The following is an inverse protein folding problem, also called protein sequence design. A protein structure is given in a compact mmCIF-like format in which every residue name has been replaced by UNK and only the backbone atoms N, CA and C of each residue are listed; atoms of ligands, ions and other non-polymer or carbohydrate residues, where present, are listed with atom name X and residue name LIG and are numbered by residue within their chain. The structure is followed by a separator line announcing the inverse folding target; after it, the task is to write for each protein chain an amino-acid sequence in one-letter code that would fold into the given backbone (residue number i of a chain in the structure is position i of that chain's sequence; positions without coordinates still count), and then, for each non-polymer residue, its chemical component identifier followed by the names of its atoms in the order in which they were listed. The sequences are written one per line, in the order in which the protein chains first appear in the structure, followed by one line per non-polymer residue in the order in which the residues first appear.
data_IF_255964290786
#
_entry.id   IF_255964290786
#
_cell.length_a   1.000
_cell.length_b   1.000
_cell.length_c   1.000
_cell.angle_alpha   90.00
_cell.angle_beta   90.00
_cell.angle_gamma   90.00
#
_symmetry.space_group_name_H-M   'P 1'
#
loop_
_entity.id
_entity.type
_entity.pdbx_description
1 polymer ?
#
# COMPACT_ATOMS: atom_id res chain seq x y z
N UNK A 1 -13.63 15.02 -4.48
CA UNK A 1 -12.74 13.57 -4.59
C UNK A 1 -13.96 12.63 -4.51
N UNK A 2 -14.32 11.67 -5.26
CA UNK A 2 -15.41 10.36 -4.92
C UNK A 2 -14.88 9.56 -3.51
N UNK A 3 -15.40 9.08 -3.24
CA UNK A 3 -15.19 7.89 -2.33
C UNK A 3 -14.87 6.67 -2.44
N UNK A 4 -13.76 5.47 -2.65
CA UNK A 4 -13.70 4.73 -3.07
C UNK A 4 -14.55 3.61 -2.52
N UNK A 5 -15.02 2.98 -3.94
CA UNK A 5 -16.45 2.20 -3.70
C UNK A 5 -16.27 0.76 -3.16
N UNK A 6 -16.62 0.19 -2.34
CA UNK A 6 -15.99 -1.52 -1.85
C UNK A 6 -17.19 -1.87 -1.98
N UNK A 7 -18.27 -1.91 -2.90
CA UNK A 7 -19.76 -2.60 -3.62
C UNK A 7 -19.62 -3.34 -4.88
N UNK A 8 -18.02 -3.11 -5.46
CA UNK A 8 -17.60 -3.53 -6.67
C UNK A 8 -17.74 -5.34 -6.79
N UNK A 9 -17.28 -5.65 -7.61
CA UNK A 9 -17.31 -7.36 -7.80
C UNK A 9 -16.00 -7.16 -8.11
N UNK A 10 -15.04 -6.86 -7.53
CA UNK A 10 -13.53 -6.69 -7.39
C UNK A 10 -12.87 -8.04 -7.57
N UNK A 11 -13.26 -9.31 -7.30
CA UNK A 11 -12.46 -10.49 -7.60
C UNK A 11 -12.79 -11.03 -8.88
N UNK A 12 -13.92 -10.33 -9.62
CA UNK A 12 -14.40 -10.50 -11.11
C UNK A 12 -13.69 -9.34 -12.27
N UNK A 13 -13.09 -8.31 -11.75
CA UNK A 13 -12.85 -6.82 -12.24
C UNK A 13 -11.45 -7.21 -12.48
N UNK A 14 -10.94 -6.96 -13.57
CA UNK A 14 -9.30 -6.64 -14.17
C UNK A 14 -9.07 -4.81 -14.62
N UNK A 15 -8.31 -4.22 -13.37
CA UNK A 15 -8.49 -2.81 -13.59
C UNK A 15 -7.54 -2.45 -14.57
N UNK A 16 -6.63 -3.46 -15.66
CA UNK A 16 -5.86 -2.90 -16.74
C UNK A 16 -7.37 -2.58 -18.21
N UNK A 17 -8.28 -3.11 -17.94
CA UNK A 17 -8.91 -2.77 -19.08
C UNK A 17 -9.44 -1.52 -18.99
N UNK A 18 -9.79 -1.40 -20.09
CA UNK A 18 -10.41 0.38 -20.53
C UNK A 18 -11.56 0.65 -19.77
N UNK A 19 -12.73 -0.61 -19.90
CA UNK A 19 -13.85 0.27 -19.29
C UNK A 19 -13.98 -0.10 -17.85
N UNK A 20 -13.21 -0.80 -16.86
CA UNK A 20 -13.48 -1.30 -15.37
C UNK A 20 -12.22 -0.41 -15.10
N UNK A 21 -11.04 0.67 -15.83
CA UNK A 21 -10.63 1.64 -15.03
C UNK A 21 -11.13 2.83 -15.29
N UNK A 22 -12.18 3.01 -15.82
CA UNK A 22 -13.65 3.94 -15.38
C UNK A 22 -14.10 3.83 -13.88
N UNK A 23 -14.23 2.55 -13.69
CA UNK A 23 -14.58 2.24 -12.28
C UNK A 23 -13.94 2.89 -11.39
N UNK A 24 -12.33 2.80 -11.16
CA UNK A 24 -11.34 3.48 -10.45
C UNK A 24 -11.71 4.69 -9.40
N UNK A 25 -12.12 4.01 -8.14
CA UNK A 25 -11.79 5.98 -7.55
C UNK A 25 -10.84 5.59 -6.44
N UNK A 26 -9.89 7.14 -6.37
CA UNK A 26 -8.87 7.06 -5.92
C UNK A 26 -9.01 6.71 -4.34
N UNK A 27 -10.41 7.31 -3.70
CA UNK A 27 -10.56 7.30 -2.41
C UNK A 27 -9.26 8.25 -1.30
N UNK A 28 -9.48 7.77 0.29
CA UNK A 28 -8.65 8.42 0.92
C UNK A 28 -7.54 7.37 1.08
N UNK A 29 -6.41 8.14 1.61
CA UNK A 29 -5.06 7.24 1.76
C UNK A 29 -5.13 5.73 1.04
N UNK A 30 -4.92 4.51 2.03
CA UNK A 30 -4.65 3.85 1.11
C UNK A 30 -6.14 2.82 1.07
N UNK A 31 -7.46 3.57 0.57
CA UNK A 31 -8.62 2.40 0.80
C UNK A 31 -8.27 1.99 -0.56
N UNK A 32 -8.78 0.47 -0.47
CA UNK A 32 -8.77 -0.71 -1.48
C UNK A 32 -7.33 -1.14 -1.72
N UNK A 33 -6.74 -0.91 -1.22
CA UNK A 33 -5.10 -1.09 -1.77
C UNK A 33 -4.88 -2.13 -2.65
N UNK A 34 -5.54 -3.34 -1.64
CA UNK A 34 -6.04 -5.14 -1.60
C UNK A 34 -6.93 -5.20 -2.75
N UNK A 35 -7.60 -4.44 -3.38
CA UNK A 35 -8.48 -5.08 -3.79
C UNK A 35 -9.02 -4.45 -5.89
N UNK A 36 -7.76 -3.66 -5.72
CA UNK A 36 -7.49 -3.66 -7.43
C UNK A 36 -6.43 -3.87 -8.31
N UNK A 37 -6.99 -5.26 -8.78
CA UNK A 37 -6.27 -5.86 -9.60
C UNK A 37 -6.11 -5.95 -11.09
N UNK A 38 -5.17 -6.21 -11.18
CA UNK A 38 -4.10 -7.13 -11.09
C UNK A 38 -3.07 -6.40 -10.46
N UNK A 39 -2.92 -4.84 -10.51
CA UNK A 39 -1.73 -3.96 -9.60
C UNK A 39 -1.59 -4.37 -8.25
N UNK A 40 -2.74 -4.84 -7.32
CA UNK A 40 -2.53 -5.67 -6.06
C UNK A 40 -1.60 -6.28 -5.94
N UNK A 41 -1.36 -7.36 -6.93
CA UNK A 41 -0.65 -8.26 -6.70
C UNK A 41 0.64 -7.90 -7.40
N UNK A 42 0.67 -7.48 -8.53
CA UNK A 42 2.09 -6.88 -8.78
C UNK A 42 3.05 -5.80 -7.66
N UNK A 43 2.40 -5.23 -7.28
CA UNK A 43 2.97 -4.07 -5.91
C UNK A 43 2.86 -4.93 -4.76
N UNK A 44 2.25 -5.87 -4.42
CA UNK A 44 2.57 -6.59 -3.06
C UNK A 44 3.44 -7.17 -3.18
N UNK A 45 4.26 -7.63 -4.49
CA UNK A 45 5.14 -8.96 -4.33
C UNK A 45 6.32 -7.84 -3.96
N UNK A 46 6.51 -6.56 -3.90
CA UNK A 46 8.09 -5.92 -3.57
C UNK A 46 7.27 -4.97 -2.25
N UNK A 47 6.23 -5.12 -1.78
CA UNK A 47 6.17 -4.74 -0.37
C UNK A 47 6.38 -5.34 0.70
N UNK A 48 7.31 -4.68 0.75
CA UNK A 48 8.52 -6.04 2.35
C UNK A 48 8.95 -4.42 3.52
N UNK A 49 8.47 -4.02 4.40
CA UNK A 49 8.54 -2.68 5.41
C UNK A 49 9.03 -3.45 6.60
N UNK A 50 9.50 -4.31 7.00
CA UNK A 50 9.87 -4.54 8.29
C UNK A 50 11.10 -4.34 8.68
N UNK A 51 12.21 -4.08 8.36
CA UNK A 51 13.73 -3.16 8.90
C UNK A 51 14.10 -1.90 7.59
N UNK A 52 14.83 -0.85 8.50
CA UNK A 52 14.90 0.38 7.88
C UNK A 52 15.45 0.16 6.18
N UNK A 53 16.65 -0.92 6.10
CA UNK A 53 16.96 -0.89 4.79
C UNK A 53 16.13 -2.22 4.00
N UNK A 54 15.50 -3.21 4.62
CA UNK A 54 14.36 -3.88 3.43
C UNK A 54 13.28 -2.83 3.28
N UNK A 55 12.77 -1.93 4.02
CA UNK A 55 11.85 -0.62 3.61
C UNK A 55 12.08 0.00 2.27
N UNK A 56 13.57 0.73 2.48
CA UNK A 56 14.51 1.69 2.10
C UNK A 56 14.10 0.78 0.06
N UNK A 57 14.55 -0.56 0.40
CA UNK A 57 14.53 -0.81 -1.22
C UNK A 57 13.33 -1.03 -1.69
N UNK A 58 12.51 -1.72 -0.56
CA UNK A 58 11.01 -1.86 -1.01
C UNK A 58 9.75 -0.76 -1.98
N UNK A 59 10.30 0.34 -1.11
CA UNK A 59 10.06 1.92 -1.30
C UNK A 59 10.76 2.20 -2.32
N UNK A 60 12.01 1.78 -2.75
CA UNK A 60 12.66 2.14 -4.36
C UNK A 60 12.25 1.25 -5.29
N UNK A 61 12.19 0.43 -5.12
CA UNK A 61 12.01 -0.45 -6.09
C UNK A 61 9.97 0.16 -6.73
N UNK A 62 9.04 0.16 -5.63
CA UNK A 62 7.52 0.96 -5.60
C UNK A 62 7.76 2.18 -6.42
N UNK A 63 8.39 2.93 -5.63
CA UNK A 63 8.66 4.39 -6.77
C UNK A 63 9.23 4.02 -8.35
N UNK A 64 10.08 3.30 -8.23
CA UNK A 64 10.26 2.92 -9.59
C UNK A 64 8.71 2.33 -10.23
N UNK A 65 8.08 1.19 -10.10
CA UNK A 65 7.44 1.05 -10.94
C UNK A 65 6.14 2.17 -10.60
N UNK A 66 5.71 3.20 -9.90
CA UNK A 66 5.25 4.48 -10.17
C UNK A 66 5.83 5.20 -11.34
N UNK A 67 7.04 5.34 -11.43
CA UNK A 67 7.42 5.91 -12.58
C UNK A 67 6.97 5.28 -14.07
N UNK A 68 7.23 4.04 -13.98
CA UNK A 68 6.82 2.87 -14.85
C UNK A 68 5.57 3.75 -15.48
N UNK A 69 4.58 3.11 -14.54
CA UNK A 69 3.23 3.52 -14.84
C UNK A 69 3.15 4.88 -15.25
N UNK A 70 3.78 6.17 -14.50
CA UNK A 70 3.56 7.37 -15.18
C UNK A 70 3.91 7.18 -16.52
N UNK A 71 4.94 7.16 -17.48
CA UNK A 71 5.26 7.02 -18.63
C UNK A 71 4.16 6.35 -19.52
N UNK A 72 3.81 5.42 -19.12
CA UNK A 72 2.62 4.61 -20.31
C UNK A 72 1.16 5.41 -19.17
N UNK A 73 1.07 6.59 -18.96
CA UNK A 73 0.22 7.29 -18.45
C UNK A 73 -1.29 6.19 -17.74
N UNK A 74 -0.88 5.25 -17.11
CA UNK A 74 -1.50 4.16 -16.28
C UNK A 74 -1.53 4.88 -14.70
N UNK A 75 -2.79 6.21 -14.63
CA UNK A 75 -3.21 6.68 -13.49
C UNK A 75 -3.24 5.47 -12.41
N UNK A 76 -4.11 4.59 -12.65
CA UNK A 76 -4.61 3.88 -11.70
C UNK A 76 -3.50 2.90 -10.98
N UNK A 77 -2.38 2.29 -11.90
CA UNK A 77 -1.01 1.70 -11.18
C UNK A 77 -0.11 3.18 -10.65
N UNK A 78 -0.21 4.09 -11.34
CA UNK A 78 0.31 5.53 -10.21
C UNK A 78 -0.10 5.62 -8.70
N UNK A 79 -1.46 5.44 -8.47
CA UNK A 79 -2.47 5.88 -7.37
C UNK A 79 -2.29 4.59 -6.79
N UNK A 80 -2.16 3.81 -7.27
CA UNK A 80 -1.96 2.35 -6.24
C UNK A 80 -0.36 2.37 -5.52
N UNK A 81 0.42 2.41 -6.47
CA UNK A 81 1.91 2.63 -5.81
C UNK A 81 1.70 4.12 -4.62
N UNK A 82 1.15 4.61 -4.84
CA UNK A 82 0.97 5.87 -3.82
C UNK A 82 0.31 5.23 -3.15
N UNK A 83 -0.53 4.77 -2.62
CA UNK A 83 -1.34 3.72 -1.51
C UNK A 83 -0.50 2.50 -0.77
N UNK A 84 0.08 1.60 -1.44
CA UNK A 84 1.24 1.45 -1.13
C UNK A 84 2.49 1.86 -0.81
N UNK A 85 3.16 2.92 -0.93
CA UNK A 85 3.91 3.45 -0.07
C UNK A 85 3.62 3.96 1.30
N UNK A 86 2.00 5.11 1.55
CA UNK A 86 1.48 5.12 2.41
C UNK A 86 2.02 3.96 3.26
N UNK A 87 1.05 3.16 2.78
CA UNK A 87 0.56 2.10 3.86
C UNK A 87 2.09 0.87 4.30
N UNK A 88 3.36 1.33 3.56
CA UNK A 88 4.45 1.29 4.19
C UNK A 88 5.31 2.13 5.02
N UNK A 89 4.26 3.23 4.89
CA UNK A 89 5.14 4.27 6.00
C UNK A 89 4.84 3.89 7.16
N UNK A 90 3.05 3.56 7.33
CA UNK A 90 2.37 3.38 8.45
C UNK A 90 3.44 2.20 9.38
N UNK A 91 2.74 1.03 8.22
CA UNK A 91 3.95 0.27 8.98
C UNK A 91 5.03 0.12 9.21
N UNK A 92 6.18 1.01 8.97
CA UNK A 92 7.23 0.96 9.22
C UNK A 92 7.65 2.03 10.39
N UNK A 93 6.42 2.66 10.96
CA UNK A 93 6.71 3.45 12.04
C UNK A 93 5.76 2.26 12.78
N UNK A 94 5.27 1.70 12.92
CA UNK A 94 5.33 0.60 13.67
C UNK A 94 5.91 -0.11 14.16
N UNK A 95 6.51 -0.40 13.61
CA UNK A 95 8.02 -1.63 13.87
C UNK A 95 8.82 -0.44 14.41
N UNK A 96 8.80 0.52 14.15
CA UNK A 96 10.03 1.61 14.65
C UNK A 96 9.62 1.91 16.42
N UNK A 97 8.43 2.15 16.64
CA UNK A 97 7.73 2.41 17.67
C UNK A 97 7.36 1.09 18.54
N UNK A 98 7.18 0.35 18.03
CA UNK A 98 6.27 -1.12 18.78
C UNK A 98 7.21 -2.51 18.75
N UNK A 99 7.30 -2.92 19.05
CA UNK A 99 8.45 -4.53 19.27
C UNK A 99 7.48 -5.24 18.14
N UNK A 100 8.01 -6.03 16.87
CA UNK A 100 7.36 -7.02 16.11
C UNK A 100 6.31 -6.08 15.64
N UNK A 101 5.61 -5.41 15.50
CA UNK A 101 4.87 -4.18 14.87
C UNK A 101 3.84 -4.34 15.45
N UNK A 102 3.88 -4.83 16.66
CA UNK A 102 2.53 -4.62 17.75
C UNK A 102 2.45 -3.75 18.22
N UNK A 103 0.80 -2.76 18.24
CA UNK A 103 0.84 -2.26 19.42
C UNK A 103 0.38 -2.89 20.68
N UNK A 104 -0.60 -3.79 21.06
CA UNK A 104 -0.80 -3.97 22.02
C UNK A 104 -0.31 -4.79 22.27
N UNK A 105 0.20 -5.67 23.68
CA UNK A 105 0.39 -6.82 24.28
C UNK A 105 -0.68 -8.21 24.12
N UNK A 106 0.10 -9.38 24.69
CA UNK A 106 -1.39 -10.48 25.08
C UNK A 106 -2.63 -10.20 25.59
N UNK A 107 -2.02 -9.07 26.78
CA UNK A 107 -3.13 -9.00 27.81
C UNK A 107 -3.75 -7.28 27.60
N UNK A 108 -3.53 -7.24 26.41
CA UNK A 108 -4.43 -5.48 25.87
C UNK A 108 -3.79 -4.56 25.98
N UNK A 109 -2.44 -4.92 26.77
CA UNK A 109 -1.93 -3.02 27.61
C UNK A 109 -1.07 -3.00 26.27
N UNK A 110 -0.65 -1.60 26.21
CA UNK A 110 -0.16 -0.85 24.85
C UNK A 110 1.04 -1.17 25.16
N UNK A 111 1.56 -1.78 24.45
CA UNK A 111 3.37 -1.70 24.26
C UNK A 111 4.03 -0.57 24.47
N UNK A 112 5.12 -0.16 24.81
CA UNK A 112 5.96 0.99 24.56
C UNK A 112 7.04 1.32 23.94
N UNK A 113 6.78 2.20 23.33
CA UNK A 113 7.42 2.69 21.67
C UNK A 113 8.90 2.11 22.20
N UNK A 114 10.05 1.55 21.23
CA UNK A 114 11.68 1.40 21.43
C UNK A 114 12.20 2.68 20.70
N UNK A 115 12.52 3.72 21.46
CA UNK A 115 12.90 4.82 20.37
C UNK A 115 14.28 4.48 19.42
N UNK A 116 15.07 3.36 19.62
CA UNK A 116 16.27 3.13 19.12
C UNK A 116 15.64 2.30 17.91
N UNK A 117 14.77 2.38 17.66
CA UNK A 117 14.52 1.19 16.39
C UNK A 117 14.35 1.83 15.41
N UNK A 118 14.51 3.04 14.81
CA UNK A 118 14.24 3.54 14.20
C UNK A 118 14.36 3.24 12.86
#
# INVERSE_FOLDING_TARGET
MLEFCYELPYEDMDFTDPETHKLYRIGRGEQGVLLVRPYTDHICAHWKFRTPEIAVKSANKIFAMYLDYRDEEDFVGMDMCRKFLEMGFTRSRRYANHRDGKKYDKEGNIIPQEKDHA
#
